data_IF_312210965720
#
_entry.id   IF_312210965720
#
_cell.length_a   1.000
_cell.length_b   1.000
_cell.length_c   1.000
_cell.angle_alpha   90.00
_cell.angle_beta   90.00
_cell.angle_gamma   90.00
#
_symmetry.space_group_name_H-M   'P 1'
#
loop_
_entity.id
_entity.type
_entity.pdbx_description
1 polymer ?
#
# COMPACT_ATOMS: atom_id res chain seq x y z
N UNK A 1 3.50 14.92 8.26
CA UNK A 1 3.07 16.85 8.51
C UNK A 1 3.88 17.61 9.11
N UNK A 2 3.59 17.44 10.69
CA UNK A 2 4.38 17.60 11.40
C UNK A 2 5.83 17.46 11.95
N UNK A 3 6.45 16.30 11.39
CA UNK A 3 7.21 16.07 10.85
C UNK A 3 8.47 16.62 10.08
N UNK A 4 7.60 16.83 8.87
CA UNK A 4 8.29 17.44 7.91
C UNK A 4 8.16 18.87 8.08
N UNK A 5 7.22 19.57 8.79
CA UNK A 5 7.18 21.01 9.14
C UNK A 5 8.29 21.39 10.24
N UNK A 6 8.89 20.16 10.76
CA UNK A 6 9.92 20.41 12.08
C UNK A 6 11.11 20.38 11.47
N UNK A 7 11.26 19.66 10.39
CA UNK A 7 12.55 19.44 9.55
C UNK A 7 13.12 20.60 8.48
N UNK A 8 11.86 21.27 7.66
CA UNK A 8 12.09 22.36 7.37
C UNK A 8 12.25 23.92 8.17
N UNK A 9 11.59 23.71 9.57
CA UNK A 9 11.63 24.94 10.11
C UNK A 9 13.30 24.67 11.04
N UNK A 10 13.34 23.65 11.39
CA UNK A 10 14.68 23.77 12.30
C UNK A 10 15.68 22.81 11.81
N UNK A 11 16.03 22.57 10.81
CA UNK A 11 17.16 22.05 9.77
C UNK A 11 17.01 22.57 8.35
N UNK A 12 16.18 23.44 8.08
CA UNK A 12 16.06 24.00 6.38
C UNK A 12 16.18 22.91 5.55
N UNK A 13 15.84 21.85 5.66
CA UNK A 13 15.59 20.76 4.85
C UNK A 13 14.14 20.74 4.63
N UNK A 14 14.34 20.39 3.44
CA UNK A 14 13.05 20.22 2.28
C UNK A 14 13.01 18.99 1.48
N UNK A 15 12.47 17.72 1.75
CA UNK A 15 12.07 16.93 0.65
C UNK A 15 11.11 17.28 -0.60
N UNK A 16 11.58 16.19 -1.23
CA UNK A 16 10.25 16.79 -2.62
C UNK A 16 9.14 15.56 -2.45
N UNK A 17 10.01 14.34 -2.05
CA UNK A 17 9.42 13.14 -2.19
C UNK A 17 9.48 12.75 0.08
N UNK A 18 8.27 12.01 0.51
CA UNK A 18 8.03 11.55 1.65
C UNK A 18 7.43 10.19 1.31
N UNK A 19 8.26 9.51 2.31
CA UNK A 19 8.12 7.82 2.04
C UNK A 19 7.75 7.59 3.38
N UNK A 20 6.26 7.08 3.67
CA UNK A 20 5.87 6.40 4.52
C UNK A 20 6.22 5.08 4.64
N UNK A 21 5.79 4.52 5.95
CA UNK A 21 6.44 2.94 6.03
C UNK A 21 5.77 2.97 7.85
N UNK A 22 5.12 1.97 7.80
CA UNK A 22 4.10 1.39 8.53
C UNK A 22 4.88 0.45 9.54
N UNK A 23 5.33 0.57 10.76
CA UNK A 23 5.85 -0.62 11.05
C UNK A 23 5.21 -1.92 11.82
N UNK A 24 3.89 -1.67 11.50
CA UNK A 24 2.81 -2.79 12.08
C UNK A 24 3.05 -4.17 10.67
N UNK A 25 3.62 -3.10 9.33
CA UNK A 25 3.68 -3.72 8.02
C UNK A 25 4.98 -4.21 7.44
N UNK A 26 5.10 -5.97 7.89
CA UNK A 26 6.46 -6.38 8.86
C UNK A 26 7.04 -6.87 7.39
N UNK A 27 6.15 -7.61 6.34
CA UNK A 27 6.89 -7.91 5.39
C UNK A 27 7.07 -7.42 3.97
N UNK A 28 7.63 -6.23 4.36
CA UNK A 28 8.13 -5.51 3.02
C UNK A 28 9.45 -5.82 2.29
N UNK A 29 9.78 -5.45 1.41
CA UNK A 29 11.19 -5.80 0.39
C UNK A 29 11.41 -3.87 0.15
N UNK A 30 13.10 -4.06 0.05
CA UNK A 30 13.54 -2.95 -0.63
C UNK A 30 13.03 -2.42 -1.02
N UNK A 31 13.06 -3.32 -2.74
CA UNK A 31 12.78 -2.86 -3.93
C UNK A 31 11.08 -2.34 -3.92
N UNK A 32 10.30 -2.55 -2.95
CA UNK A 32 8.99 -1.54 -2.88
C UNK A 32 8.87 -0.45 -2.62
N UNK A 33 9.88 -0.04 -1.60
CA UNK A 33 10.12 1.78 -1.12
C UNK A 33 10.62 1.94 -2.52
N UNK A 34 11.91 1.64 -3.04
CA UNK A 34 12.50 2.00 -4.08
C UNK A 34 11.84 2.32 -5.74
N UNK A 35 11.08 1.26 -5.77
CA UNK A 35 9.43 1.52 -6.91
C UNK A 35 8.79 2.52 -6.78
N UNK A 36 8.22 2.56 -5.68
CA UNK A 36 7.43 3.85 -4.93
C UNK A 36 8.31 5.31 -5.44
N UNK A 37 9.45 5.31 -5.24
CA UNK A 37 10.19 6.71 -5.95
C UNK A 37 10.47 6.67 -7.13
N UNK A 38 10.90 5.81 -7.81
CA UNK A 38 11.29 5.41 -8.95
C UNK A 38 10.04 6.29 -9.72
N UNK A 39 8.87 5.83 -9.39
CA UNK A 39 7.50 5.78 -10.41
C UNK A 39 7.51 7.25 -10.26
N UNK A 40 7.14 8.33 -9.04
CA UNK A 40 7.32 9.50 -8.92
C UNK A 40 8.41 9.96 -9.45
N UNK A 41 9.51 9.85 -9.64
CA UNK A 41 10.90 10.52 -10.33
C UNK A 41 10.61 10.59 -11.84
N UNK A 42 10.09 9.55 -12.04
CA UNK A 42 9.68 9.48 -13.73
C UNK A 42 8.73 10.19 -14.42
N UNK A 43 7.69 9.91 -13.03
CA UNK A 43 5.93 10.55 -13.80
C UNK A 43 5.89 11.91 -12.67
N UNK A 44 6.22 13.02 -13.35
CA UNK A 44 6.36 14.35 -12.74
C UNK A 44 4.55 14.66 -12.27
N UNK A 45 3.24 13.94 -13.00
CA UNK A 45 2.24 14.51 -13.12
C UNK A 45 1.35 13.87 -11.91
N UNK A 46 1.96 12.56 -11.40
CA UNK A 46 1.54 11.58 -10.17
C UNK A 46 2.29 12.52 -8.94
N UNK A 47 1.41 12.36 -8.05
CA UNK A 47 1.03 12.69 -6.43
C UNK A 47 1.84 11.89 -5.35
N UNK A 48 1.22 10.63 -5.90
CA UNK A 48 1.46 9.33 -4.29
C UNK A 48 1.95 8.07 -5.65
N UNK A 49 2.38 7.04 -4.52
CA UNK A 49 3.08 5.64 -5.39
C UNK A 49 2.94 5.02 -3.88
N UNK A 50 2.07 3.78 -4.08
CA UNK A 50 2.13 2.71 -2.97
C UNK A 50 1.74 1.45 -4.01
N UNK A 51 2.46 0.64 -2.78
CA UNK A 51 1.97 -0.94 -2.97
C UNK A 51 0.72 -0.97 -2.78
N UNK A 52 0.22 -2.25 -3.74
CA UNK A 52 -1.23 -2.79 -3.57
C UNK A 52 -0.87 -4.14 -3.84
N UNK A 53 -2.26 -5.01 -3.11
CA UNK A 53 -2.03 -6.05 -3.59
C UNK A 53 -3.33 -6.58 -4.31
N UNK A 54 -3.34 -7.21 -6.24
CA UNK A 54 -3.99 -7.39 -6.60
C UNK A 54 -5.13 -8.86 -5.75
N UNK A 55 -6.24 -8.30 -5.95
CA UNK A 55 -7.30 -9.01 -5.04
C UNK A 55 -8.70 -9.84 -6.09
N UNK A 56 -8.67 -11.16 -6.60
CA UNK A 56 -9.50 -11.38 -7.40
C UNK A 56 -10.89 -12.13 -6.33
N UNK A 57 -11.52 -11.71 -5.13
CA UNK A 57 -12.59 -11.68 -4.63
C UNK A 57 -13.79 -10.39 -4.88
N UNK A 58 -14.97 -10.98 -4.91
CA UNK A 58 -16.34 -10.40 -4.89
C UNK A 58 -16.21 -9.27 -3.59
N UNK A 59 -16.50 -8.24 -4.14
CA UNK A 59 -16.80 -7.15 -2.46
C UNK A 59 -18.28 -6.70 -2.83
N UNK A 60 -18.13 -6.12 -2.01
CA UNK A 60 -19.87 -5.71 -1.55
C UNK A 60 -20.15 -4.27 -0.84
N UNK A 61 -20.42 -3.59 -1.30
CA UNK A 61 -20.95 -2.13 -0.47
C UNK A 61 -22.26 -1.72 0.07
N UNK A 62 -22.19 -1.76 1.57
CA UNK A 62 -23.79 -1.54 1.95
C UNK A 62 -23.85 -0.31 1.44
N UNK A 63 -25.30 0.02 1.10
CA UNK A 63 -25.81 1.35 0.65
C UNK A 63 -27.21 0.82 0.79
N UNK A 64 -28.04 2.08 2.07
CA UNK A 64 -29.07 2.19 2.94
C UNK A 64 -29.04 0.62 3.24
N UNK A 65 -30.04 -0.21 2.93
CA UNK A 65 -30.43 -1.41 3.64
C UNK A 65 -30.21 -2.21 2.34
N UNK A 66 -29.64 -1.79 1.44
CA UNK A 66 -28.78 -2.77 0.35
C UNK A 66 -27.67 -3.54 0.36
N UNK A 67 -27.38 -4.30 -0.70
CA UNK A 67 -25.96 -4.31 -0.92
C UNK A 67 -25.77 -4.07 -2.49
N UNK A 68 -24.67 -3.97 -2.89
CA UNK A 68 -24.29 -3.17 -3.94
C UNK A 68 -22.84 -3.95 -4.38
N UNK A 69 -22.71 -5.10 -5.36
CA UNK A 69 -21.35 -5.71 -6.01
C UNK A 69 -20.41 -4.63 -6.03
N UNK A 70 -19.35 -4.52 -5.70
CA UNK A 70 -18.82 -3.66 -6.97
C UNK A 70 -18.09 -4.39 -8.12
N UNK A 71 -17.86 -3.95 -8.96
CA UNK A 71 -17.35 -4.39 -10.39
C UNK A 71 -18.50 -5.28 -10.81
N UNK A 72 -19.82 -4.33 -10.78
CA UNK A 72 -21.20 -5.00 -11.36
C UNK A 72 -20.84 -5.42 -12.78
N UNK A 73 -20.09 -4.89 -13.80
CA UNK A 73 -20.31 -4.67 -15.16
C UNK A 73 -19.81 -7.05 -15.41
N UNK A 74 -18.64 -7.51 -14.32
CA UNK A 74 -18.55 -8.26 -14.06
C UNK A 74 -19.52 -9.45 -13.73
N UNK A 75 -19.81 -10.53 -15.10
CA UNK A 75 -21.02 -11.76 -14.94
C UNK A 75 -20.87 -12.37 -13.63
N UNK A 76 -22.13 -12.38 -12.75
CA UNK A 76 -21.83 -13.22 -11.84
C UNK A 76 -21.14 -14.81 -12.37
N UNK A 77 -21.00 -15.47 -11.77
CA UNK A 77 -20.47 -16.82 -11.79
C UNK A 77 -19.05 -17.03 -13.03
N UNK A 78 -18.39 -15.16 -13.05
CA UNK A 78 -17.35 -15.52 -14.02
C UNK A 78 -16.22 -16.39 -13.01
N UNK A 79 -15.36 -17.03 -14.15
CA UNK A 79 -14.14 -17.54 -13.28
C UNK A 79 -13.15 -16.65 -13.08
N UNK A 80 -12.48 -16.99 -11.50
CA UNK A 80 -11.58 -16.22 -10.72
C UNK A 80 -10.57 -15.48 -11.74
N UNK A 81 -10.15 -16.59 -12.39
CA UNK A 81 -9.35 -16.19 -13.71
C UNK A 81 -9.16 -15.38 -14.64
N UNK A 82 -10.32 -14.78 -15.11
CA UNK A 82 -10.56 -13.87 -15.84
C UNK A 82 -11.11 -13.22 -15.60
N UNK A 83 -11.28 -12.75 -14.02
CA UNK A 83 -11.54 -11.12 -13.56
C UNK A 83 -10.62 -10.42 -13.58
N UNK A 84 -10.72 -9.14 -13.88
CA UNK A 84 -9.53 -8.12 -13.48
C UNK A 84 -9.51 -7.81 -11.92
N UNK A 85 -8.46 -7.94 -11.39
CA UNK A 85 -8.49 -7.56 -9.85
C UNK A 85 -8.32 -6.54 -9.70
N UNK A 86 -9.34 -6.23 -8.36
CA UNK A 86 -9.38 -4.84 -7.68
C UNK A 86 -8.04 -4.99 -7.02
N UNK A 87 -7.33 -4.05 -6.56
CA UNK A 87 -6.04 -3.80 -5.82
C UNK A 87 -6.31 -3.21 -4.24
N UNK A 88 -6.58 -4.04 -3.53
CA UNK A 88 -6.14 -3.85 -1.62
C UNK A 88 -4.66 -2.59 -1.64
N UNK A 89 -4.96 -1.57 -0.69
CA UNK A 89 -3.88 -0.78 -0.37
C UNK A 89 -3.54 -1.02 0.71
N UNK A 90 -2.04 -1.27 0.38
CA UNK A 90 -0.95 -1.83 1.47
C UNK A 90 0.28 -0.37 1.67
N UNK A 91 -0.23 0.54 1.75
CA UNK A 91 0.56 1.84 1.86
C UNK A 91 1.09 2.19 3.40
N UNK A 92 0.92 0.72 4.33
CA UNK A 92 2.02 0.36 5.30
C UNK A 92 3.21 -0.15 4.51
N UNK A 93 3.25 -0.95 3.92
CA UNK A 93 4.43 -1.65 3.21
C UNK A 93 4.98 -0.43 2.89
N UNK A 94 4.69 0.37 1.75
CA UNK A 94 5.50 1.19 1.22
C UNK A 94 4.72 2.22 0.49
N UNK A 95 4.77 3.58 0.98
CA UNK A 95 3.56 4.71 0.31
C UNK A 95 4.80 5.70 -0.13
N UNK A 96 5.37 6.36 -1.29
CA UNK A 96 5.62 7.46 -1.38
C UNK A 96 4.79 8.65 -1.84
N UNK A 97 5.21 10.00 -1.59
CA UNK A 97 3.39 10.82 -1.94
C UNK A 97 4.93 12.16 -2.12
N UNK A 98 4.42 13.30 -3.05
CA UNK A 98 5.06 14.47 -3.15
C UNK A 98 4.98 15.26 -1.63
N UNK A 99 5.57 16.19 -1.22
CA UNK A 99 5.11 17.69 0.06
C UNK A 99 4.37 17.88 0.04
N UNK A 100 3.84 18.58 -1.57
CA UNK A 100 2.50 19.35 -1.15
C UNK A 100 1.29 18.37 -0.54
N UNK A 101 1.23 17.13 -1.03
CA UNK A 101 0.18 16.27 -0.35
C UNK A 101 0.19 16.34 0.86
N UNK A 102 1.36 15.83 1.94
CA UNK A 102 1.40 15.87 2.70
C UNK A 102 1.35 17.24 3.84
N UNK A 103 1.97 18.25 3.52
CA UNK A 103 1.50 19.69 4.11
C UNK A 103 0.24 20.21 3.45
N UNK A 104 -0.62 19.19 3.01
CA UNK A 104 -2.06 19.57 2.75
C UNK A 104 -3.15 19.06 3.58
N UNK A 105 -2.12 17.71 4.66
CA UNK A 105 -2.85 17.03 5.05
C UNK A 105 -3.57 15.37 4.95
N UNK A 106 -2.96 15.29 3.85
CA UNK A 106 -3.49 14.37 3.11
C UNK A 106 -2.49 13.17 3.43
N UNK A 107 -2.08 11.98 3.07
CA UNK A 107 -1.28 10.56 2.98
C UNK A 107 -1.18 10.15 1.17
N UNK A 108 -2.45 10.51 1.01
CA UNK A 108 -2.77 10.10 -0.71
C UNK A 108 -2.87 11.26 -1.51
N UNK A 109 -2.23 11.63 -2.79
CA UNK A 109 -2.45 12.58 -3.73
C UNK A 109 -3.83 11.82 -4.26
N UNK A 110 -4.49 12.54 -5.79
CA UNK A 110 -5.27 12.23 -6.38
C UNK A 110 -5.34 11.41 -7.79
N UNK A 111 -3.84 11.73 -7.96
CA UNK A 111 -3.07 10.83 -9.14
C UNK A 111 -2.44 9.91 -8.43
N UNK A 112 -2.86 8.61 -8.50
CA UNK A 112 -1.67 7.81 -7.43
C UNK A 112 -1.45 6.37 -8.42
N UNK A 113 0.23 5.86 -8.65
CA UNK A 113 0.17 4.76 -9.33
C UNK A 113 0.33 3.73 -7.60
N UNK A 114 -0.33 3.04 -8.80
CA UNK A 114 0.03 1.33 -7.76
C UNK A 114 1.20 0.19 -7.97
N UNK A 115 2.15 0.02 -7.03
CA UNK A 115 2.98 -1.02 -7.46
C UNK A 115 1.89 -2.19 -7.11
N UNK A 116 2.06 -3.27 -8.30
CA UNK A 116 1.50 -4.34 -7.58
C UNK A 116 2.26 -5.62 -7.08
N UNK A 117 2.12 -5.67 -6.11
CA UNK A 117 3.13 -6.97 -5.42
C UNK A 117 2.13 -8.08 -4.62
N UNK A 118 2.53 -9.23 -5.15
CA UNK A 118 1.73 -10.73 -5.23
C UNK A 118 2.61 -11.51 -4.07
N UNK A 119 2.19 -11.30 -2.79
CA UNK A 119 3.29 -12.21 -1.82
C UNK A 119 2.14 -12.14 -0.61
N UNK A 120 1.44 -13.14 -0.26
CA UNK A 120 1.00 -13.88 0.68
C UNK A 120 1.15 -13.16 2.41
N UNK A 121 2.41 -12.96 2.37
CA UNK A 121 2.95 -12.40 3.46
C UNK A 121 2.33 -10.97 3.91
N UNK A 122 2.45 -10.04 2.34
CA UNK A 122 1.61 -9.11 2.50
C UNK A 122 0.59 -8.64 3.60
N UNK A 123 -0.38 -9.79 3.28
CA UNK A 123 -1.82 -9.56 4.28
C UNK A 123 -1.41 -9.62 5.83
N UNK A 124 -0.64 -9.63 5.97
CA UNK A 124 -0.06 -9.88 7.36
C UNK A 124 0.60 -8.72 8.23
N UNK A 125 -0.38 -7.76 8.99
CA UNK A 125 -0.37 -6.92 9.33
C UNK A 125 -0.93 -6.74 10.84
N UNK A 126 0.09 -6.00 11.85
CA UNK A 126 -0.28 -6.31 13.29
C UNK A 126 -1.00 -5.58 13.57
N UNK A 127 -2.59 -5.97 13.87
CA UNK A 127 -3.30 -5.32 14.71
C UNK A 127 -4.18 -5.72 16.27
N UNK A 128 -3.78 -7.51 15.79
CA UNK A 128 -3.90 -8.19 17.66
C UNK A 128 -3.07 -8.92 17.58
N UNK A 129 -3.30 -9.91 18.74
CA UNK A 129 -2.50 -10.65 19.54
C UNK A 129 -1.96 -11.69 18.45
N UNK A 130 -3.52 -11.99 17.55
CA UNK A 130 -3.10 -13.34 16.88
C UNK A 130 -2.21 -12.85 15.35
N UNK A 131 -2.45 -11.51 15.06
CA UNK A 131 -1.34 -11.50 14.10
C UNK A 131 -0.19 -11.28 14.81
N UNK A 132 0.10 -10.80 15.66
CA UNK A 132 1.75 -10.88 16.13
C UNK A 132 2.43 -12.45 15.77
N UNK A 133 1.40 -13.39 16.31
CA UNK A 133 1.48 -14.59 16.65
C UNK A 133 1.60 -15.31 15.34
N UNK A 134 0.71 -14.72 14.40
CA UNK A 134 1.46 -15.29 13.06
C UNK A 134 2.27 -14.39 12.51
N UNK A 135 2.65 -13.77 13.14
CA UNK A 135 3.85 -12.90 12.67
C UNK A 135 5.26 -13.38 12.83
N UNK A 136 5.44 -13.77 14.41
CA UNK A 136 6.29 -14.23 15.17
C UNK A 136 6.74 -15.92 14.12
N UNK A 137 5.56 -17.10 14.19
CA UNK A 137 5.64 -17.66 13.47
C UNK A 137 5.89 -17.82 12.18
N UNK A 138 5.77 -17.13 10.96
CA UNK A 138 6.42 -16.86 9.67
C UNK A 138 7.94 -16.05 9.90
N UNK A 139 8.07 -15.37 10.67
CA UNK A 139 9.45 -14.72 10.98
C UNK A 139 10.71 -16.80 11.61
N UNK A 140 10.17 -17.13 12.47
CA UNK A 140 10.76 -18.10 12.76
C UNK A 140 10.99 -19.39 11.54
N UNK A 141 10.33 -19.01 10.50
CA UNK A 141 10.44 -20.37 9.59
C UNK A 141 10.56 -19.39 8.62
N UNK A 142 12.08 -19.48 8.17
CA UNK A 142 13.09 -18.70 7.68
C UNK A 142 12.53 -19.23 6.06
N UNK A 143 12.15 -19.88 5.84
CA UNK A 143 11.75 -20.70 4.28
C UNK A 143 10.84 -20.11 3.89
N UNK A 144 9.78 -19.58 4.43
CA UNK A 144 8.66 -19.13 3.70
C UNK A 144 8.95 -17.28 3.32
N UNK A 145 10.09 -16.85 4.12
CA UNK A 145 10.44 -15.33 4.06
C UNK A 145 10.44 -15.01 2.30
N UNK A 146 10.62 -14.06 1.57
CA UNK A 146 11.20 -13.39 0.40
C UNK A 146 12.22 -13.61 0.52
N UNK A 147 12.86 -14.20 -0.58
CA UNK A 147 14.33 -13.86 -0.59
C UNK A 147 14.51 -12.34 -1.07
N UNK A 148 15.63 -11.97 -0.67
CA UNK A 148 15.75 -10.74 -0.91
C UNK A 148 16.94 -10.56 -1.98
N UNK A 149 16.33 -9.99 -3.30
CA UNK A 149 16.87 -9.98 -4.58
C UNK A 149 17.55 -8.79 -4.28
#
# INVERSE_FOLDING_TARGET
>A
KHAVEWLKKNENYISDIIVYLQVTSLFRTKSMIDDCIEVLLNNPELDSAFVGCPVHKNYWKKDGEKFIRLASDIPYGHPRQLKEPLYREETGLALATRFDVVMSGRRLGENCYIIPFVNELSFIDIHSEFDLWISEKVISEKSILPNEK
#
